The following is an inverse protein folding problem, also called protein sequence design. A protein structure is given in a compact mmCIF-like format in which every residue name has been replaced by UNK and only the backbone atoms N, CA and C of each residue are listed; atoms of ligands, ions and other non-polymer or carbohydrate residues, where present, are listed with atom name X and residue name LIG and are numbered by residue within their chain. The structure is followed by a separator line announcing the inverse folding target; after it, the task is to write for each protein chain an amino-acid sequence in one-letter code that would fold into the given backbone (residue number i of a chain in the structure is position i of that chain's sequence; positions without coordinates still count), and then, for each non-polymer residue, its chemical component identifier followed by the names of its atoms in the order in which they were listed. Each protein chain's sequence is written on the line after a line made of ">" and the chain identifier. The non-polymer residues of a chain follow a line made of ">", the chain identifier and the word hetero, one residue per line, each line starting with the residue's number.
data_IF_540464906780
#
_entry.id   IF_540464906780
#
_cell.length_a   1.000
_cell.length_b   1.000
_cell.length_c   1.000
_cell.angle_alpha   90.00
_cell.angle_beta   90.00
_cell.angle_gamma   90.00
#
_symmetry.space_group_name_H-M   'P 1'
#
loop_
_entity.id
_entity.type
_entity.pdbx_description
1 polymer ?
#
# COMPACT_ATOMS: atom_id res chain seq x y z
N UNK A 1 1.15 16.75 -15.46
CA UNK A 1 1.42 17.43 -13.78
C UNK A 1 1.61 15.71 -13.25
N UNK A 2 2.19 14.91 -12.64
CA UNK A 2 2.23 13.68 -11.98
C UNK A 2 2.90 14.25 -10.33
N UNK A 3 2.14 13.48 -9.58
CA UNK A 3 2.41 13.74 -8.03
C UNK A 3 2.94 12.17 -7.24
N UNK A 4 4.08 11.96 -6.33
CA UNK A 4 4.18 10.72 -5.75
C UNK A 4 4.72 11.04 -4.37
N UNK A 5 4.56 9.73 -3.31
CA UNK A 5 5.16 10.43 -2.20
C UNK A 5 5.77 9.30 -2.10
N UNK A 6 6.66 9.82 -1.08
CA UNK A 6 7.85 8.69 -0.28
C UNK A 6 7.51 9.05 0.63
N UNK A 7 8.49 8.01 2.29
CA UNK A 7 8.81 8.21 3.26
C UNK A 7 9.49 8.30 3.43
N UNK A 8 10.77 7.96 2.59
CA UNK A 8 12.44 8.16 2.67
C UNK A 8 13.14 8.93 4.18
N UNK A 9 12.25 10.01 4.75
CA UNK A 9 12.42 11.16 5.27
C UNK A 9 11.95 10.56 6.58
N UNK A 10 10.99 9.77 7.13
CA UNK A 10 10.33 8.67 7.88
C UNK A 10 11.15 7.86 8.45
N UNK A 11 10.84 6.49 8.47
CA UNK A 11 11.22 5.51 8.85
C UNK A 11 11.47 4.58 7.96
N UNK A 12 11.24 4.80 7.14
CA UNK A 12 10.91 4.53 5.30
C UNK A 12 10.89 2.83 5.26
N UNK A 13 9.64 2.39 5.74
CA UNK A 13 8.71 1.25 5.63
C UNK A 13 7.47 1.25 4.46
N UNK A 14 7.60 2.54 4.12
CA UNK A 14 6.70 2.41 2.66
C UNK A 14 5.62 2.97 2.47
N UNK A 15 5.48 3.33 4.35
CA UNK A 15 3.79 4.04 4.41
C UNK A 15 3.83 5.11 4.97
N UNK A 16 2.62 6.21 5.16
CA UNK A 16 2.62 7.40 6.02
C UNK A 16 2.31 6.85 7.16
N UNK A 17 2.84 6.99 8.17
CA UNK A 17 3.07 7.33 9.91
C UNK A 17 2.93 8.59 10.20
N UNK A 18 1.81 8.72 11.80
CA UNK A 18 1.77 9.63 12.21
C UNK A 18 3.54 9.95 12.74
N UNK A 19 3.39 11.44 12.96
CA UNK A 19 4.97 11.85 13.55
C UNK A 19 6.07 11.86 12.27
N UNK A 20 5.29 11.73 11.00
CA UNK A 20 6.39 11.18 10.03
C UNK A 20 6.84 12.39 9.24
N UNK A 21 7.44 12.52 8.38
CA UNK A 21 7.91 13.81 7.41
C UNK A 21 8.15 12.84 6.16
N UNK A 22 6.83 13.54 5.16
CA UNK A 22 6.80 12.59 3.91
C UNK A 22 7.40 13.80 2.99
N UNK A 23 7.48 13.32 1.68
CA UNK A 23 8.16 13.75 1.08
C UNK A 23 7.14 13.57 -0.50
N UNK A 24 6.68 14.48 -0.85
CA UNK A 24 5.79 14.45 -2.59
C UNK A 24 6.76 15.32 -3.14
N UNK A 25 6.73 14.27 -4.21
CA UNK A 25 7.82 14.27 -5.45
C UNK A 25 6.36 15.25 -6.83
N UNK A 26 6.86 16.19 -7.01
CA UNK A 26 5.69 16.45 -8.26
C UNK A 26 7.16 16.95 -9.43
N UNK A 27 6.40 16.07 -10.74
CA UNK A 27 7.04 15.95 -11.95
C UNK A 27 6.36 16.53 -12.75
N UNK A 28 6.46 17.03 -14.07
CA UNK A 28 5.72 17.27 -15.51
C UNK A 28 6.83 17.93 -16.36
N UNK A 29 6.14 18.25 -17.37
CA UNK A 29 6.18 19.22 -18.79
C UNK A 29 5.59 20.25 -19.10
N UNK A 30 5.90 20.99 -19.09
CA UNK A 30 5.56 22.53 -20.24
C UNK A 30 4.94 21.72 -21.51
N UNK A 31 3.86 21.74 -21.98
CA UNK A 31 3.08 20.52 -23.38
C UNK A 31 2.22 22.19 -24.04
N UNK A 32 2.64 23.27 -23.04
CA UNK A 32 1.77 24.60 -23.86
C UNK A 32 2.37 25.17 -25.60
N UNK A 33 2.42 25.53 -25.70
CA UNK A 33 2.53 26.51 -26.88
C UNK A 33 3.46 27.48 -26.73
N UNK A 34 4.10 28.21 -25.45
CA UNK A 34 4.42 29.21 -24.94
C UNK A 34 5.35 28.84 -23.89
N UNK A 35 6.62 29.40 -23.18
CA UNK A 35 7.09 29.17 -22.20
C UNK A 35 6.02 29.91 -20.90
N UNK A 36 6.35 29.35 -19.82
CA UNK A 36 5.65 29.88 -18.64
C UNK A 36 7.06 30.35 -17.77
N UNK A 37 6.58 31.93 -17.02
CA UNK A 37 7.33 32.41 -16.05
C UNK A 37 6.99 32.82 -14.98
N UNK A 38 7.47 32.73 -13.89
CA UNK A 38 7.76 33.16 -12.35
C UNK A 38 6.40 31.70 -12.01
N UNK A 39 6.75 30.63 -12.08
CA UNK A 39 5.60 29.45 -12.00
C UNK A 39 5.65 29.60 -9.93
N UNK A 40 5.00 29.77 -9.27
CA UNK A 40 4.42 28.94 -8.19
C UNK A 40 3.96 27.68 -8.00
N UNK A 41 4.69 27.14 -7.56
CA UNK A 41 4.32 25.46 -6.95
C UNK A 41 3.49 25.81 -5.11
N UNK A 42 2.10 25.80 -5.21
CA UNK A 42 1.67 26.02 -3.45
C UNK A 42 1.13 24.59 -2.98
N UNK A 43 1.49 24.42 -2.20
CA UNK A 43 0.94 23.07 -1.32
C UNK A 43 0.15 23.56 -0.61
N UNK A 44 -1.28 22.80 -0.30
CA UNK A 44 -2.33 23.23 0.82
C UNK A 44 -3.05 21.50 1.28
N UNK A 45 -3.31 21.81 2.16
CA UNK A 45 -4.11 20.33 2.83
C UNK A 45 -5.75 20.92 3.63
N UNK A 46 -7.06 20.25 3.83
CA UNK A 46 -7.72 20.89 4.35
C UNK A 46 -7.29 20.04 5.77
N UNK A 47 -6.27 18.79 6.20
CA UNK A 47 -6.56 18.56 7.61
C UNK A 47 -5.49 19.66 8.02
N UNK A 48 -5.84 19.49 9.74
CA UNK A 48 -4.96 19.96 10.88
C UNK A 48 -4.03 18.75 11.48
N UNK A 49 -3.70 17.78 10.49
CA UNK A 49 -2.63 16.44 10.40
C UNK A 49 -1.41 17.25 9.73
N UNK A 50 -1.95 17.88 8.56
CA UNK A 50 -0.87 17.90 7.91
C UNK A 50 -0.02 19.55 7.84
N UNK A 51 1.16 19.65 8.13
CA UNK A 51 1.80 20.72 8.41
C UNK A 51 2.71 20.81 6.90
N UNK A 52 3.31 22.03 6.41
CA UNK A 52 4.21 22.23 5.67
C UNK A 52 5.48 22.79 5.59
N UNK A 53 6.64 22.15 6.54
CA UNK A 53 7.84 22.94 6.19
C UNK A 53 8.01 24.34 5.51
N UNK A 54 8.04 24.31 3.57
CA UNK A 54 8.16 25.03 2.76
C UNK A 54 6.61 25.29 1.71
N UNK A 55 5.47 25.65 1.90
CA UNK A 55 4.71 25.54 1.11
C UNK A 55 4.50 25.96 -0.39
N UNK A 56 5.64 26.75 -0.75
CA UNK A 56 5.95 27.83 -1.94
C UNK A 56 6.89 27.70 -2.15
N UNK A 57 7.23 26.99 -3.28
CA UNK A 57 8.24 26.91 -4.12
C UNK A 57 8.04 27.08 -5.82
N UNK A 58 9.38 28.02 -6.03
CA UNK A 58 8.84 29.44 -7.15
C UNK A 58 10.29 28.14 -8.11
N UNK A 59 9.37 28.30 -9.38
CA UNK A 59 10.33 27.63 -10.59
C UNK A 59 10.27 28.91 -11.40
N UNK A 60 11.65 29.81 -11.99
CA UNK A 60 12.05 30.69 -12.38
C UNK A 60 11.28 30.69 -13.63
N UNK A 61 11.28 29.94 -14.54
CA UNK A 61 10.80 29.96 -15.96
C UNK A 61 11.24 27.89 -16.38
N UNK A 62 9.99 27.64 -17.27
CA UNK A 62 9.68 26.53 -18.02
C UNK A 62 9.60 26.52 -19.27
N UNK A 63 10.54 26.37 -20.67
CA UNK A 63 10.49 26.60 -21.63
C UNK A 63 9.83 25.34 -22.09
N UNK A 64 9.30 25.39 -23.58
CA UNK A 64 8.08 24.41 -24.51
C UNK A 64 9.11 23.45 -24.31
N UNK A 65 8.48 22.27 -24.18
CA UNK A 65 8.52 21.14 -24.05
C UNK A 65 9.90 20.53 -22.69
N UNK A 66 9.95 21.71 -21.69
CA UNK A 66 11.36 21.59 -20.28
C UNK A 66 10.02 20.35 -19.42
N UNK A 67 10.90 19.55 -19.12
CA UNK A 67 10.75 18.64 -17.81
C UNK A 67 11.15 19.97 -17.05
N UNK A 68 10.66 19.42 -15.34
CA UNK A 68 10.34 19.84 -14.04
C UNK A 68 10.23 18.94 -13.46
N UNK A 69 11.41 18.84 -12.34
CA UNK A 69 10.92 18.57 -10.93
C UNK A 69 11.47 18.87 -9.58
N UNK A 70 10.20 18.60 -8.32
CA UNK A 70 10.28 19.48 -7.76
C UNK A 70 9.83 18.71 -6.16
N UNK A 71 10.38 18.86 -5.06
CA UNK A 71 9.85 18.28 -3.70
C UNK A 71 8.84 19.44 -2.49
N UNK A 72 7.78 18.83 -2.34
CA UNK A 72 7.49 19.48 -0.90
C UNK A 72 7.75 18.67 0.22
N UNK A 73 7.97 18.83 1.13
CA UNK A 73 8.19 18.33 2.37
C UNK A 73 6.98 18.95 3.52
N UNK A 74 6.28 17.88 3.85
CA UNK A 74 5.49 17.83 4.74
C UNK A 74 5.42 16.95 5.69
N UNK A 75 4.70 17.82 7.31
CA UNK A 75 5.06 16.63 8.70
C UNK A 75 3.50 16.17 8.58
N UNK A 76 3.25 15.01 9.43
CA UNK A 76 2.11 14.29 9.60
C UNK A 76 2.16 14.85 10.90
N UNK A 77 1.30 15.48 11.53
CA UNK A 77 0.99 15.14 13.16
C UNK A 77 1.11 14.19 13.85
N UNK A 78 1.84 13.84 15.38
CA UNK A 78 2.13 12.92 16.24
C UNK A 78 0.77 11.95 16.74
N UNK A 79 -0.46 13.29 16.87
CA UNK A 79 -1.39 12.84 17.08
C UNK A 79 -2.74 12.21 15.90
N UNK A 80 -2.35 12.06 14.48
CA UNK A 80 -2.85 11.60 13.55
C UNK A 80 -3.67 10.51 14.20
N UNK A 81 -5.03 9.84 14.16
CA UNK A 81 -5.49 8.45 14.12
C UNK A 81 -5.06 7.98 13.35
N UNK A 82 -4.23 6.50 13.39
CA UNK A 82 -4.68 5.24 12.35
C UNK A 82 -5.63 5.08 11.51
N UNK A 83 -5.76 4.82 10.14
CA UNK A 83 -6.99 4.97 9.23
C UNK A 83 -7.04 6.80 8.57
N UNK A 84 -6.65 7.29 9.10
CA UNK A 84 -6.96 8.59 8.70
C UNK A 84 -6.58 8.94 7.46
N UNK A 85 -7.83 9.97 6.98
CA UNK A 85 -7.28 9.40 4.88
C UNK A 85 -7.10 11.61 5.26
N UNK A 86 -5.78 11.67 4.74
CA UNK A 86 -5.13 12.79 4.28
C UNK A 86 -5.39 13.28 2.88
N UNK A 87 -5.19 14.25 2.43
CA UNK A 87 -5.19 14.67 1.32
C UNK A 87 -4.05 16.26 1.13
N UNK A 88 -3.30 16.06 -0.16
CA UNK A 88 -2.15 17.20 -0.44
C UNK A 88 -2.92 17.98 -1.42
N UNK A 89 -3.25 19.06 -2.19
CA UNK A 89 -3.06 19.97 -2.89
C UNK A 89 -2.26 20.37 -3.30
N UNK A 90 -1.72 20.49 -4.43
CA UNK A 90 -0.71 21.30 -4.91
C UNK A 90 -0.99 22.07 -6.91
N UNK A 91 -1.29 23.09 -6.56
CA UNK A 91 -1.50 24.39 -7.52
C UNK A 91 -0.07 24.48 -7.87
N UNK A 92 0.06 23.97 -9.40
CA UNK A 92 1.05 25.42 -10.34
C UNK A 92 0.11 26.42 -10.96
N UNK A 93 0.89 27.58 -10.65
CA UNK A 93 0.60 28.68 -10.94
C UNK A 93 1.53 29.72 -11.81
N UNK A 94 0.83 29.90 -12.83
CA UNK A 94 1.81 31.17 -13.68
C UNK A 94 1.03 32.04 -14.53
N UNK A 95 0.83 33.16 -13.47
CA UNK A 95 0.41 34.53 -14.26
C UNK A 95 -1.08 33.89 -13.81
N UNK A 96 -2.60 33.92 -15.42
CA UNK A 96 -3.90 33.43 -15.25
C UNK A 96 -3.63 31.88 -15.52
N UNK A 97 -2.64 30.89 -15.44
CA UNK A 97 -2.67 29.88 -15.92
C UNK A 97 -2.49 28.64 -14.29
N UNK A 98 -3.58 28.11 -14.45
CA UNK A 98 -3.75 27.30 -12.67
C UNK A 98 -3.69 25.80 -13.15
N UNK A 99 -2.67 24.89 -13.12
CA UNK A 99 -2.82 23.17 -13.10
C UNK A 99 -2.91 23.17 -11.37
N UNK A 100 -3.94 22.34 -10.98
CA UNK A 100 -3.67 21.56 -9.61
C UNK A 100 -3.69 20.04 -9.66
N UNK A 101 -3.77 19.32 -9.18
CA UNK A 101 -3.32 18.38 -8.66
C UNK A 101 -3.54 18.16 -6.90
N UNK A 102 -3.84 16.52 -6.58
CA UNK A 102 -4.16 16.27 -5.68
C UNK A 102 -3.72 15.09 -5.34
N UNK A 103 -2.95 14.57 -4.24
CA UNK A 103 -2.42 13.44 -3.70
C UNK A 103 -3.09 12.66 -2.53
N UNK A 104 -3.44 11.57 -2.44
CA UNK A 104 -4.55 11.54 -0.78
C UNK A 104 -3.43 9.92 -0.53
N UNK A 105 -3.54 9.96 0.76
CA UNK A 105 -2.76 9.08 1.42
C UNK A 105 -3.47 8.65 2.57
N UNK A 106 -3.36 7.29 3.24
CA UNK A 106 -4.13 6.88 4.53
C UNK A 106 -2.49 6.69 5.45
N UNK A 107 -3.35 7.18 6.67
CA UNK A 107 -1.75 7.16 7.56
C UNK A 107 -2.32 6.06 8.54
N UNK A 108 -1.10 5.16 9.02
CA UNK A 108 -0.88 4.17 10.33
C UNK A 108 -1.57 2.79 9.20
N UNK A 109 -1.94 2.65 7.93
CA UNK A 109 -2.37 1.65 7.05
C UNK A 109 -1.53 0.93 5.76
N UNK A 110 -0.99 0.00 6.26
CA UNK A 110 -0.59 -0.87 5.31
C UNK A 110 -1.39 -1.60 4.26
N UNK A 111 -1.33 -1.28 2.91
CA UNK A 111 -2.53 -1.70 2.25
C UNK A 111 -1.10 -2.77 1.02
N UNK A 112 -1.67 -3.73 1.47
CA UNK A 112 -1.00 -4.63 0.02
C UNK A 112 -2.06 -4.97 -1.00
N UNK A 113 -1.67 -4.61 -2.07
CA UNK A 113 -2.97 -4.89 -3.41
C UNK A 113 -2.58 -5.39 -4.28
N UNK A 114 -0.87 -6.28 -4.81
CA UNK A 114 -0.52 -7.39 -5.05
C UNK A 114 -0.38 -6.48 -6.77
N UNK A 115 -0.55 -5.04 -7.26
CA UNK A 115 -0.87 -4.59 -8.77
C UNK A 115 0.54 -4.26 -9.11
N UNK A 116 1.84 -4.78 -8.13
CA UNK A 116 3.12 -4.52 -8.68
C UNK A 116 3.29 -5.48 -10.07
N UNK A 117 2.39 -6.52 -9.61
CA UNK A 117 2.33 -7.68 -10.39
C UNK A 117 3.52 -8.85 -9.89
N UNK A 118 3.57 -9.03 -8.41
CA UNK A 118 4.82 -9.80 -7.94
C UNK A 118 4.78 -9.08 -6.56
N UNK A 119 6.09 -9.89 -5.65
CA UNK A 119 6.04 -9.61 -4.28
C UNK A 119 6.86 -8.84 -3.53
N UNK A 120 7.13 -7.68 -4.64
CA UNK A 120 7.83 -6.59 -4.44
C UNK A 120 7.45 -5.41 -3.33
N UNK A 121 6.33 -5.20 -3.22
CA UNK A 121 5.61 -3.89 -2.33
C UNK A 121 5.68 -4.15 -0.61
N UNK A 122 5.75 -5.65 -0.78
CA UNK A 122 6.41 -5.93 1.30
C UNK A 122 7.33 -6.51 1.25
N UNK A 123 8.07 -7.25 1.99
CA UNK A 123 9.11 -7.92 2.44
C UNK A 123 8.13 -9.44 2.46
N UNK A 124 7.53 -10.18 1.48
CA UNK A 124 6.93 -11.40 1.86
C UNK A 124 8.16 -12.10 1.79
N UNK A 125 7.73 -12.97 2.28
CA UNK A 125 8.67 -14.93 2.72
C UNK A 125 8.11 -16.30 2.45
N UNK A 126 8.24 -16.61 1.68
CA UNK A 126 7.93 -18.33 2.14
C UNK A 126 8.26 -19.27 2.35
N UNK A 127 8.11 -20.26 3.11
CA UNK A 127 8.36 -21.23 3.74
C UNK A 127 8.74 -22.72 3.03
N UNK A 128 8.97 -22.47 1.84
CA UNK A 128 8.78 -24.25 0.73
C UNK A 128 9.08 -23.73 -0.63
N UNK A 129 9.84 -25.14 -1.11
CA UNK A 129 9.66 -24.95 -2.44
C UNK A 129 8.80 -24.53 -3.54
N UNK A 130 7.22 -24.67 -2.91
CA UNK A 130 6.12 -24.46 -4.18
C UNK A 130 5.88 -23.18 -3.31
N UNK A 131 6.28 -21.65 -3.68
CA UNK A 131 6.17 -20.21 -2.94
C UNK A 131 4.59 -20.24 -3.83
N UNK A 132 3.66 -19.19 -3.27
CA UNK A 132 2.87 -18.53 -3.63
C UNK A 132 2.82 -17.38 -4.96
N UNK A 133 2.01 -17.64 -5.49
CA UNK A 133 2.49 -16.36 -6.89
C UNK A 133 1.60 -15.46 -6.58
N UNK A 134 1.64 -14.28 -7.22
CA UNK A 134 0.78 -12.94 -8.06
C UNK A 134 0.15 -13.79 -9.21
N UNK A 135 -1.26 -13.38 -9.07
CA UNK A 135 -1.88 -13.88 -10.42
C UNK A 135 -2.59 -13.00 -11.01
N UNK A 136 -2.91 -12.88 -12.21
CA UNK A 136 -4.26 -12.16 -12.92
C UNK A 136 -5.39 -13.12 -13.32
N UNK A 137 -5.44 -14.05 -12.96
CA UNK A 137 -6.60 -15.26 -12.91
C UNK A 137 -8.22 -14.74 -12.37
N UNK A 138 -7.51 -14.20 -11.03
CA UNK A 138 -8.78 -13.74 -10.12
C UNK A 138 -8.17 -12.97 -9.51
N UNK A 139 -9.15 -11.65 -8.99
CA UNK A 139 -8.76 -10.65 -7.69
C UNK A 139 -10.42 -10.35 -7.30
N UNK A 140 -10.07 -10.17 -6.03
CA UNK A 140 -11.27 -9.46 -5.42
C UNK A 140 -11.50 -7.62 -5.90
N UNK A 141 -10.52 -7.25 -6.27
CA UNK A 141 -9.96 -5.41 -6.52
C UNK A 141 -8.97 -5.51 -7.87
N UNK A 142 -8.68 -4.65 -8.71
CA UNK A 142 -7.85 -4.54 -9.40
C UNK A 142 -7.67 -5.50 -10.56
N UNK A 143 -6.38 -6.07 -10.57
CA UNK A 143 -5.76 -7.30 -11.95
C UNK A 143 -5.48 -7.96 -11.01
N UNK A 144 -5.15 -8.03 -10.00
CA UNK A 144 -3.67 -9.54 -9.39
C UNK A 144 -4.37 -9.62 -8.40
N UNK A 145 -3.89 -10.82 -7.63
CA UNK A 145 -4.36 -11.12 -6.42
C UNK A 145 -3.00 -12.26 -5.74
N UNK A 146 -2.84 -12.43 -5.16
CA UNK A 146 -1.82 -14.05 -4.13
C UNK A 146 -2.75 -15.04 -4.51
N UNK A 147 -2.36 -15.99 -5.07
CA UNK A 147 -2.44 -17.58 -5.21
C UNK A 147 -1.36 -18.33 -4.42
N UNK A 148 -1.92 -19.68 -4.00
CA UNK A 148 -1.14 -20.52 -3.06
C UNK A 148 -0.39 -21.32 -4.08
N UNK A 149 0.51 -22.01 -3.95
CA UNK A 149 1.70 -22.72 -4.51
C UNK A 149 0.62 -24.06 -4.78
N UNK A 150 0.77 -25.04 -6.28
CA UNK A 150 0.09 -26.11 -6.38
C UNK A 150 0.76 -27.29 -5.42
N UNK A 151 0.69 -27.61 -4.33
CA UNK A 151 1.20 -28.37 -3.82
C UNK A 151 0.42 -29.95 -3.65
N UNK A 152 1.18 -30.87 -3.57
CA UNK A 152 0.44 -32.40 -3.26
C UNK A 152 0.35 -32.35 -2.05
N UNK A 153 -0.87 -33.71 -1.57
CA UNK A 153 -0.97 -34.03 -0.46
C UNK A 153 0.25 -34.24 -0.06
N UNK A 154 -0.38 -34.38 1.68
CA UNK A 154 0.77 -34.05 2.68
C UNK A 154 1.83 -33.05 2.78
N UNK A 155 1.32 -31.59 2.28
CA UNK A 155 2.44 -30.51 1.65
C UNK A 155 1.74 -29.38 2.25
N UNK A 156 2.44 -28.29 2.90
CA UNK A 156 2.40 -27.13 3.06
C UNK A 156 2.68 -26.00 2.52
N UNK A 157 1.87 -24.78 1.86
CA UNK A 157 2.42 -23.95 1.38
C UNK A 157 2.17 -22.36 1.71
N UNK A 158 3.10 -21.72 2.83
CA UNK A 158 3.06 -20.42 2.91
C UNK A 158 3.66 -19.29 2.89
N UNK A 159 2.45 -18.03 2.81
CA UNK A 159 3.27 -16.74 2.75
C UNK A 159 3.38 -15.74 3.70
N UNK A 160 4.30 -15.48 4.29
CA UNK A 160 4.46 -14.99 5.27
C UNK A 160 4.86 -13.50 5.15
N UNK A 161 4.59 -12.30 6.25
CA UNK A 161 5.02 -11.18 5.92
C UNK A 161 5.58 -10.99 7.47
N UNK A 162 6.41 -9.95 8.32
CA UNK A 162 6.59 -9.27 9.16
C UNK A 162 6.27 -7.70 9.06
N UNK A 163 5.12 -7.61 10.00
CA UNK A 163 4.70 -5.92 10.09
C UNK A 163 5.05 -5.51 11.13
N UNK A 164 5.18 -4.17 11.68
CA UNK A 164 4.93 -3.98 12.31
C UNK A 164 4.03 -2.65 13.02
N UNK A 165 3.21 -2.18 14.12
CA UNK A 165 2.22 -1.44 14.28
C UNK A 165 2.54 -0.52 15.56
N UNK A 166 2.28 0.44 15.40
CA UNK A 166 2.17 1.45 16.19
C UNK A 166 1.57 1.94 17.19
N UNK A 167 0.39 1.26 16.82
CA UNK A 167 -0.77 1.37 17.43
C UNK A 167 -1.96 0.03 17.61
N UNK A 168 -2.62 -0.20 18.42
CA UNK A 168 -3.67 -1.38 18.93
C UNK A 168 -4.51 -0.83 17.05
N UNK A 169 -4.61 -2.07 16.70
CA UNK A 169 -5.25 -1.97 15.34
C UNK A 169 -6.02 -3.72 14.44
N UNK A 170 -6.40 -3.34 13.56
CA UNK A 170 -7.12 -4.74 12.77
C UNK A 170 -6.37 -5.56 11.54
N UNK A 171 -5.62 -6.06 11.11
CA UNK A 171 -5.73 -6.84 10.23
C UNK A 171 -6.43 -7.17 9.39
N UNK A 172 -7.33 -6.68 8.19
CA UNK A 172 -8.11 -7.28 7.21
C UNK A 172 -7.71 -7.72 5.76
N UNK A 173 -8.39 -8.91 5.35
CA UNK A 173 -8.08 -9.36 4.07
C UNK A 173 -9.24 -9.51 3.14
N UNK A 174 -8.91 -10.13 2.17
CA UNK A 174 -10.22 -10.34 1.45
C UNK A 174 -9.60 -12.21 0.57
N UNK A 175 -11.02 -13.22 0.76
CA UNK A 175 -10.07 -14.28 0.89
C UNK A 175 -10.85 -15.06 -0.08
N UNK A 176 -10.52 -16.25 -1.15
CA UNK A 176 -11.25 -16.81 -1.80
C UNK A 176 -10.36 -18.27 -1.82
N UNK A 177 -11.44 -19.11 -1.63
CA UNK A 177 -11.17 -20.84 -1.22
C UNK A 177 -11.62 -21.56 -1.93
N UNK A 178 -10.92 -22.71 -2.53
CA UNK A 178 -11.69 -23.60 -3.77
C UNK A 178 -10.66 -25.05 -3.69
N UNK A 179 -10.83 -25.36 -2.77
CA UNK A 179 -10.35 -26.87 -1.63
C UNK A 179 -10.99 -28.13 -1.39
N UNK A 180 -10.79 -29.38 -1.05
CA UNK A 180 -11.17 -29.90 -0.64
C UNK A 180 -11.62 -30.18 0.78
N UNK A 181 -13.36 -29.92 0.63
CA UNK A 181 -14.40 -29.52 1.76
C UNK A 181 -13.44 -30.09 3.37
N UNK A 182 -13.48 -29.87 4.65
CA UNK A 182 -13.10 -30.17 5.47
C UNK A 182 -11.86 -31.11 5.43
N UNK A 183 -11.05 -31.39 4.58
CA UNK A 183 -9.69 -31.74 4.51
C UNK A 183 -8.43 -30.93 4.23
N UNK A 184 -8.95 -30.38 2.95
CA UNK A 184 -7.58 -28.64 2.85
C UNK A 184 -8.54 -27.59 3.37
N UNK A 185 -7.12 -26.61 3.61
CA UNK A 185 -7.48 -25.67 4.56
C UNK A 185 -6.30 -24.41 3.92
N UNK A 186 -7.29 -23.30 3.54
CA UNK A 186 -6.59 -22.04 3.99
C UNK A 186 -6.32 -21.86 5.44
N UNK A 187 -5.62 -21.54 5.87
CA UNK A 187 -5.00 -21.62 7.93
C UNK A 187 -4.82 -19.93 7.29
N UNK A 188 -5.20 -18.91 8.45
CA UNK A 188 -4.31 -18.19 9.07
C UNK A 188 -3.55 -17.52 10.61
N UNK A 189 -2.84 -16.93 10.26
CA UNK A 189 -1.70 -17.23 11.68
C UNK A 189 -1.12 -15.93 11.92
N UNK A 190 -1.77 -15.41 13.17
CA UNK A 190 -0.61 -13.97 13.75
C UNK A 190 0.36 -14.66 14.94
N UNK A 191 1.18 -14.41 14.90
CA UNK A 191 2.53 -14.74 15.84
C UNK A 191 2.95 -16.55 16.29
N UNK A 192 2.04 -17.08 15.27
CA UNK A 192 2.45 -18.78 15.26
C UNK A 192 0.84 -19.58 15.88
N UNK A 193 -0.03 -18.18 16.13
CA UNK A 193 -1.34 -18.12 16.62
C UNK A 193 -2.62 -18.52 15.45
N UNK A 194 -2.78 -19.78 15.62
CA UNK A 194 -4.07 -19.85 14.73
C UNK A 194 -5.42 -18.83 14.98
N UNK A 195 -5.55 -18.25 13.91
CA UNK A 195 -6.92 -17.07 13.86
C UNK A 195 -7.97 -18.02 13.25
N UNK A 196 -8.26 -18.37 11.99
CA UNK A 196 -9.30 -18.95 11.32
C UNK A 196 -8.49 -19.96 10.28
N UNK A 197 -9.44 -20.87 10.14
CA UNK A 197 -9.24 -21.56 9.07
C UNK A 197 -10.75 -21.78 7.82
N UNK A 198 -10.32 -21.87 6.57
CA UNK A 198 -11.20 -22.10 4.94
C UNK A 198 -11.22 -23.46 4.54
N UNK A 199 -12.04 -23.66 4.25
CA UNK A 199 -12.33 -25.12 3.23
C UNK A 199 -13.31 -25.18 2.23
N UNK A 200 -13.22 -25.92 1.45
CA UNK A 200 -14.15 -26.08 0.13
C UNK A 200 -14.59 -24.72 -0.64
N UNK A 201 -15.61 -24.52 -1.52
CA UNK A 201 -15.90 -23.58 -2.43
C UNK A 201 -16.55 -22.15 -1.21
N UNK A 202 -15.48 -20.87 -1.35
CA UNK A 202 -15.90 -19.97 -0.62
C UNK A 202 -15.65 -19.05 -1.93
N UNK A 203 -16.77 -18.41 -2.25
CA UNK A 203 -16.53 -16.81 -2.78
C UNK A 203 -15.34 -15.67 -2.01
N UNK A 204 -15.09 -14.99 -2.85
CA UNK A 204 -14.23 -13.85 -2.15
C UNK A 204 -15.62 -12.93 -1.03
N UNK A 205 -14.87 -12.66 0.09
CA UNK A 205 -15.25 -12.36 1.63
C UNK A 205 -13.90 -11.80 2.15
N UNK A 206 -14.29 -10.72 2.71
CA UNK A 206 -13.55 -10.38 4.03
C UNK A 206 -13.62 -10.59 5.11
N UNK A 207 -12.47 -10.97 5.85
CA UNK A 207 -12.19 -11.04 7.38
C UNK A 207 -11.28 -10.04 8.05
N UNK A 208 -11.51 -9.92 9.12
CA UNK A 208 -10.54 -9.16 10.00
C UNK A 208 -10.05 -9.30 11.41
N UNK A 209 -9.09 -9.24 11.91
CA UNK A 209 -8.60 -9.71 13.24
C UNK A 209 -7.80 -8.85 13.76
N UNK A 210 -7.97 -8.55 14.90
CA UNK A 210 -7.39 -7.44 16.38
C UNK A 210 -5.77 -7.58 16.56
N UNK A 211 -5.28 -6.95 16.72
CA UNK A 211 -4.00 -6.86 16.84
C UNK A 211 -3.17 -5.78 17.83
N UNK A 212 -2.00 -5.76 18.61
CA UNK A 212 -2.01 -4.88 19.51
C UNK A 212 -0.81 -4.01 18.70
N UNK A 213 -0.56 -3.05 19.21
CA UNK A 213 0.90 -2.08 18.68
C UNK A 213 2.03 -3.35 19.40
N UNK A 214 3.22 -3.33 18.23
CA UNK A 214 3.95 -4.02 18.37
C UNK A 214 4.52 -4.80 16.88
N UNK A 215 5.61 -5.67 17.43
CA UNK A 215 6.30 -6.88 15.39
C UNK A 215 5.07 -7.89 15.71
N UNK A 216 4.71 -8.07 14.16
CA UNK A 216 4.13 -9.24 14.12
C UNK A 216 4.18 -10.33 12.98
N UNK A 217 3.79 -11.35 12.96
CA UNK A 217 4.20 -12.15 11.99
C UNK A 217 2.70 -12.67 11.66
N UNK A 218 2.60 -12.70 9.99
CA UNK A 218 1.42 -13.03 9.49
C UNK A 218 1.54 -13.78 9.32
N UNK A 219 0.96 -14.97 8.38
CA UNK A 219 0.87 -16.17 7.81
C UNK A 219 -0.26 -16.38 7.42
N UNK A 220 -0.56 -17.10 5.80
CA UNK A 220 -1.23 -17.74 5.04
C UNK A 220 -0.51 -19.32 4.66
N UNK A 221 -1.16 -19.63 4.96
CA UNK A 221 -0.78 -21.28 5.05
C UNK A 221 -2.11 -22.00 4.11
N UNK A 222 -1.66 -22.74 2.51
CA UNK A 222 -2.22 -23.56 2.24
C UNK A 222 -1.93 -25.06 3.20
N UNK A 223 -2.85 -25.59 3.75
CA UNK A 223 -2.68 -27.44 4.13
C UNK A 223 -3.29 -28.35 3.64
N UNK A 224 -2.81 -29.11 2.81
CA UNK A 224 -3.34 -29.89 2.28
C UNK A 224 -3.05 -31.43 2.68
N UNK A 225 -3.94 -32.15 3.28
CA UNK A 225 -4.11 -33.47 3.99
C UNK A 225 -3.35 -34.45 3.26
N UNK A 226 -3.24 -35.47 4.16
CA UNK A 226 -2.75 -37.24 3.47
C UNK A 226 -3.31 -37.88 2.56
N UNK A 227 -4.76 -37.39 1.96
CA UNK A 227 -5.85 -38.33 1.18
C UNK A 227 -6.61 -37.59 0.08
N UNK A 228 -6.98 -37.98 -0.77
CA UNK A 228 -7.63 -37.27 -1.87
C UNK A 228 -8.89 -38.08 -1.40
N UNK A 229 -10.18 -37.11 -1.46
CA UNK A 229 -11.28 -37.89 -1.46
C UNK A 229 -11.73 -38.91 -2.33
N UNK A 230 -11.72 -40.62 -1.72
CA UNK A 230 -12.95 -41.29 -2.76
C UNK A 230 -13.71 -41.24 -3.31
#
# INVERSE_FOLDING_TARGET
>A
VDLEYNDNMGNNNGFVDAGETIQIHMSGKNIGHSKCDNILVHGTSSSSYVSFEENDINIAQLDINEEFSTTILIEIDENTPDGSFLSVDVDMISGAYVSQRSILFTVGTVIETFETGDFSHLNWQFDNDLPWLVADTESYAGNYSAESGHIDDDEISSLIVEIETTSDGEISFFYKVSTESRMDFLVFYIDGEMMERWSGEIDWQNVSFPVNAGQHVLEWRYDKNKRDAE
#
